data_IF_830062327001
#
_entry.id   IF_830062327001
#
_cell.length_a   1.000
_cell.length_b   1.000
_cell.length_c   1.000
_cell.angle_alpha   90.00
_cell.angle_beta   90.00
_cell.angle_gamma   90.00
#
_symmetry.space_group_name_H-M   'P 1'
#
loop_
_entity.id
_entity.type
_entity.pdbx_description
1 polymer ?
#
# COMPACT_ATOMS: atom_id res chain seq x y z
N UNK A 1 -7.34 -5.60 -18.07
CA UNK A 1 -6.46 -4.60 -17.12
C UNK A 1 -7.32 -3.21 -17.68
N UNK A 2 -7.38 -2.45 -16.73
CA UNK A 2 -7.53 -0.47 -16.46
C UNK A 2 -6.52 0.03 -16.17
N UNK A 3 -5.19 -0.11 -16.03
CA UNK A 3 -4.45 0.64 -15.92
C UNK A 3 -4.20 0.32 -17.18
N UNK A 4 -3.79 1.45 -17.69
CA UNK A 4 -2.98 2.05 -18.82
C UNK A 4 -1.18 2.46 -19.27
N UNK A 5 -0.95 2.83 -18.22
CA UNK A 5 0.52 3.73 -18.48
C UNK A 5 0.99 3.57 -16.48
N UNK A 6 2.10 3.97 -16.37
CA UNK A 6 2.65 4.23 -15.10
C UNK A 6 3.07 5.91 -15.55
N UNK A 7 2.88 6.56 -15.52
CA UNK A 7 3.62 7.94 -15.38
C UNK A 7 4.02 8.52 -14.36
N UNK A 8 5.34 9.16 -15.00
CA UNK A 8 6.59 9.74 -13.84
C UNK A 8 5.59 11.23 -13.28
N UNK A 9 6.14 11.24 -11.94
CA UNK A 9 5.24 12.06 -10.73
C UNK A 9 6.19 13.40 -11.03
N UNK A 10 7.08 14.07 -12.07
CA UNK A 10 7.86 15.18 -12.17
C UNK A 10 8.17 15.49 -13.75
N UNK A 11 8.16 14.32 -14.75
CA UNK A 11 8.60 14.85 -16.51
C UNK A 11 7.38 14.19 -16.92
N UNK A 12 6.56 13.95 -16.49
CA UNK A 12 5.42 12.52 -17.42
C UNK A 12 5.95 11.74 -18.30
N UNK A 13 7.54 11.32 -18.34
CA UNK A 13 7.78 10.24 -19.07
C UNK A 13 6.56 8.76 -18.55
N UNK A 14 5.98 8.46 -19.93
CA UNK A 14 5.67 7.43 -19.82
C UNK A 14 5.96 5.76 -19.72
N UNK A 15 5.80 4.91 -18.78
CA UNK A 15 6.45 3.57 -18.46
C UNK A 15 5.13 2.47 -18.54
N UNK A 16 5.70 1.27 -19.38
CA UNK A 16 5.09 0.55 -19.65
C UNK A 16 4.80 -0.81 -17.85
N UNK A 17 3.85 -0.64 -17.90
CA UNK A 17 3.07 -1.17 -16.32
C UNK A 17 3.44 -2.74 -16.39
N UNK A 18 3.64 -3.21 -17.83
CA UNK A 18 4.14 -4.35 -17.96
C UNK A 18 5.55 -5.18 -16.82
N UNK A 19 6.20 -4.37 -16.83
CA UNK A 19 7.45 -4.55 -16.22
C UNK A 19 7.62 -4.45 -15.16
N UNK A 20 8.42 -4.83 -14.36
CA UNK A 20 8.65 -4.80 -13.05
C UNK A 20 10.00 -3.62 -12.91
N UNK A 21 8.90 -2.67 -12.22
CA UNK A 21 10.02 -1.36 -12.03
C UNK A 21 10.23 -0.25 -11.13
N UNK A 22 11.27 0.20 -10.59
CA UNK A 22 10.62 1.43 -9.34
C UNK A 22 10.40 3.02 -9.98
N UNK A 23 11.74 3.49 -10.25
CA UNK A 23 11.31 4.55 -10.11
C UNK A 23 11.82 4.79 -11.80
N UNK A 24 10.79 5.91 -12.15
CA UNK A 24 10.96 6.82 -13.55
C UNK A 24 12.45 6.75 -13.89
N UNK A 25 12.78 6.57 -15.36
CA UNK A 25 14.16 6.09 -15.85
C UNK A 25 15.24 7.15 -16.39
N UNK A 26 13.89 7.79 -16.49
CA UNK A 26 14.86 9.41 -16.65
C UNK A 26 15.13 10.14 -15.57
N UNK A 27 14.55 10.67 -14.96
CA UNK A 27 14.75 11.13 -13.50
C UNK A 27 14.47 10.71 -12.13
N UNK A 28 14.69 9.40 -12.04
CA UNK A 28 14.40 8.85 -10.43
C UNK A 28 13.55 9.26 -9.77
N UNK A 29 12.25 10.11 -10.41
CA UNK A 29 10.92 10.46 -9.69
C UNK A 29 10.30 8.97 -9.48
N UNK A 30 9.36 9.19 -8.50
CA UNK A 30 8.19 8.26 -8.14
C UNK A 30 7.36 8.30 -9.38
N UNK A 31 6.70 6.79 -10.09
CA UNK A 31 6.18 6.13 -10.73
C UNK A 31 4.04 6.39 -10.45
N UNK A 32 3.73 6.92 -11.15
CA UNK A 32 1.63 6.91 -10.81
C UNK A 32 1.15 6.31 -11.74
N UNK A 33 0.44 5.07 -11.34
CA UNK A 33 -0.21 4.33 -11.96
C UNK A 33 -1.85 5.26 -12.30
N UNK A 34 -1.58 4.94 -14.06
CA UNK A 34 -3.31 6.03 -14.74
C UNK A 34 -3.90 5.06 -15.32
N UNK A 35 -5.12 5.42 -15.52
CA UNK A 35 -6.20 4.06 -15.83
C UNK A 35 -7.37 4.77 -17.12
N UNK A 36 -7.55 4.02 -17.61
CA UNK A 36 -9.16 4.43 -18.78
C UNK A 36 -10.46 4.18 -17.57
N UNK A 37 -10.49 5.71 -16.88
CA UNK A 37 -11.45 5.74 -16.15
C UNK A 37 -12.54 6.06 -16.88
N UNK A 38 -12.70 6.37 -18.21
CA UNK A 38 -14.13 6.55 -19.19
C UNK A 38 -14.28 5.53 -19.27
N UNK A 39 -14.29 3.74 -19.30
CA UNK A 39 -13.99 2.60 -19.46
C UNK A 39 -14.31 2.12 -17.79
N UNK A 40 -14.19 2.32 -17.29
CA UNK A 40 -14.35 1.96 -15.75
C UNK A 40 -15.51 2.57 -15.29
N UNK A 41 -15.54 4.14 -15.75
CA UNK A 41 -17.23 4.69 -15.15
C UNK A 41 -18.42 3.93 -15.57
N UNK A 42 -18.36 3.18 -17.30
CA UNK A 42 -19.30 2.81 -17.59
C UNK A 42 -19.89 1.11 -17.00
N UNK A 43 -18.69 0.90 -16.19
CA UNK A 43 -18.48 -0.54 -15.56
C UNK A 43 -18.76 -0.39 -14.11
N UNK A 44 -17.51 -0.06 -13.56
CA UNK A 44 -18.28 0.12 -11.97
C UNK A 44 -19.67 1.43 -11.98
N UNK A 45 -20.24 0.64 -11.00
CA UNK A 45 -21.58 1.85 -10.49
C UNK A 45 -21.71 1.48 -8.83
N UNK A 46 -21.80 2.74 -7.94
CA UNK A 46 -22.65 2.38 -6.84
C UNK A 46 -23.24 1.15 -6.83
N UNK A 47 -24.85 0.73 -7.30
CA UNK A 47 -25.12 -0.41 -6.90
C UNK A 47 -24.22 -1.40 -7.32
N UNK A 48 -23.25 -1.95 -8.32
CA UNK A 48 -22.39 -3.17 -8.23
C UNK A 48 -21.70 -3.63 -7.42
N UNK A 49 -21.19 -2.06 -6.55
CA UNK A 49 -20.10 -2.05 -5.27
C UNK A 49 -21.38 -2.68 -4.36
N UNK A 50 -22.13 -2.09 -4.12
CA UNK A 50 -23.02 -2.81 -2.80
C UNK A 50 -23.89 -4.01 -2.85
N UNK A 51 -23.61 -4.60 -4.02
CA UNK A 51 -23.81 -5.95 -4.21
C UNK A 51 -22.44 -7.12 -4.40
N UNK A 52 -20.98 -6.69 -3.84
CA UNK A 52 -20.32 -7.17 -3.95
C UNK A 52 -20.17 -7.97 -2.48
N UNK A 53 -20.17 -9.05 -2.22
CA UNK A 53 -19.83 -10.36 -1.13
C UNK A 53 -18.40 -9.45 0.04
N UNK A 54 -17.39 -9.39 -1.30
CA UNK A 54 -16.29 -9.21 -1.08
C UNK A 54 -15.89 -7.57 0.16
N UNK A 55 -15.38 -7.48 1.21
CA UNK A 55 -15.41 -6.68 2.10
C UNK A 55 -13.56 -6.18 2.24
N UNK A 56 -13.04 -6.46 1.44
CA UNK A 56 -11.52 -6.32 1.35
C UNK A 56 -11.80 -5.05 0.63
N UNK A 57 -10.06 -4.35 0.26
CA UNK A 57 -10.33 -3.03 -0.29
C UNK A 57 -10.02 -3.91 -1.87
N UNK A 58 -9.93 -5.27 -2.13
CA UNK A 58 -10.51 -5.89 -3.92
C UNK A 58 -11.66 -6.07 -4.14
N UNK A 59 -12.55 -5.21 -3.52
CA UNK A 59 -13.66 -4.67 -4.12
C UNK A 59 -13.72 -3.77 -4.64
N UNK A 60 -12.40 -2.73 -5.28
CA UNK A 60 -12.51 -1.77 -5.72
C UNK A 60 -11.70 -2.45 -6.95
N UNK A 61 -11.77 -3.64 -7.46
CA UNK A 61 -10.80 -4.28 -8.57
C UNK A 61 -10.70 -3.60 -9.67
N UNK A 62 -11.41 -2.78 -10.21
CA UNK A 62 -11.49 -1.84 -11.73
C UNK A 62 -10.82 -1.09 -11.55
N UNK A 63 -10.80 -0.60 -10.24
CA UNK A 63 -9.70 1.01 -9.93
C UNK A 63 -8.15 0.44 -9.54
N UNK A 64 -8.08 -0.86 -9.11
CA UNK A 64 -6.77 -1.00 -8.90
C UNK A 64 -5.75 -1.55 -10.08
N UNK A 65 -4.30 -1.84 -9.58
CA UNK A 65 -3.56 -2.06 -11.63
C UNK A 65 -3.79 -3.41 -11.40
N UNK A 66 -4.01 -4.63 -10.23
CA UNK A 66 -4.16 -6.10 -10.74
C UNK A 66 -4.88 -5.89 -12.01
N UNK A 67 -4.72 -6.90 -12.86
CA UNK A 67 -5.26 -7.59 -13.84
C UNK A 67 -6.36 -7.98 -13.42
N UNK A 68 -7.65 -8.49 -13.79
CA UNK A 68 -9.17 -9.04 -13.48
C UNK A 68 -8.72 -10.51 -13.43
N UNK A 69 -8.45 -11.10 -13.82
CA UNK A 69 -8.25 -12.73 -14.51
C UNK A 69 -6.82 -12.89 -13.09
N UNK A 70 -6.21 -12.21 -11.83
CA UNK A 70 -4.94 -12.35 -11.51
C UNK A 70 -5.59 -12.29 -10.23
N UNK A 71 -5.95 -13.75 -9.10
CA UNK A 71 -5.80 -13.36 -7.71
C UNK A 71 -5.23 -12.64 -6.83
N UNK A 72 -6.07 -11.84 -6.18
CA UNK A 72 -5.14 -10.86 -5.51
C UNK A 72 -4.11 -11.59 -4.32
N UNK A 73 -3.20 -10.69 -3.48
CA UNK A 73 -2.71 -11.60 -2.52
C UNK A 73 -3.33 -10.39 -1.22
N UNK A 74 -4.04 -11.03 -0.64
CA UNK A 74 -4.95 -10.53 0.36
C UNK A 74 -4.88 -11.27 1.46
N UNK A 75 -4.84 -10.84 2.71
CA UNK A 75 -5.70 -11.20 4.27
C UNK A 75 -6.65 -10.26 4.44
N UNK A 76 -7.50 -9.69 3.72
CA UNK A 76 -8.72 -9.10 4.68
C UNK A 76 -8.51 -7.81 4.57
N UNK A 77 -7.65 -7.36 4.37
CA UNK A 77 -7.75 -5.40 4.07
C UNK A 77 -8.58 -4.46 3.68
N UNK A 78 -8.82 -3.62 4.26
CA UNK A 78 -10.05 -2.65 4.30
C UNK A 78 -11.27 -2.93 4.80
N UNK A 79 -12.35 -2.60 4.47
CA UNK A 79 -13.50 -2.45 4.90
C UNK A 79 -13.34 -2.06 6.27
N UNK A 80 -12.74 -0.99 6.63
CA UNK A 80 -12.16 -0.78 8.29
C UNK A 80 -13.57 -0.02 8.62
N UNK A 81 -13.84 -0.06 10.28
CA UNK A 81 -14.88 1.07 10.76
C UNK A 81 -14.74 2.28 10.48
N UNK A 82 -15.62 2.63 10.46
CA UNK A 82 -16.10 4.74 10.46
C UNK A 82 -16.64 4.68 11.49
N UNK A 83 -16.16 5.02 12.64
CA UNK A 83 -16.62 5.70 13.79
C UNK A 83 -17.06 6.61 14.76
N UNK A 84 -18.18 6.89 15.02
CA UNK A 84 -18.87 8.31 15.66
C UNK A 84 -18.37 8.36 16.49
N UNK A 85 -17.75 9.51 16.81
CA UNK A 85 -17.04 9.88 17.84
C UNK A 85 -17.26 10.65 19.14
N UNK A 86 -19.18 10.36 19.33
CA UNK A 86 -19.94 11.61 19.92
C UNK A 86 -19.12 12.35 20.81
N UNK A 87 -18.79 11.68 22.04
CA UNK A 87 -18.70 12.60 23.60
C UNK A 87 -17.16 12.92 23.06
N UNK A 88 -16.29 12.77 22.13
CA UNK A 88 -15.21 13.43 21.93
C UNK A 88 -15.35 14.64 21.20
N UNK A 89 -16.70 14.76 20.14
CA UNK A 89 -16.62 15.64 19.29
C UNK A 89 -16.99 16.75 20.41
N UNK A 90 -18.08 15.87 21.27
CA UNK A 90 -18.89 17.29 22.64
C UNK A 90 -17.73 18.43 23.16
N UNK A 91 -16.52 17.41 23.44
CA UNK A 91 -15.52 18.07 24.30
C UNK A 91 -14.67 19.39 23.20
N UNK A 92 -14.87 18.74 22.28
CA UNK A 92 -14.08 19.84 20.95
C UNK A 92 -14.94 20.76 20.59
N UNK A 93 -16.09 20.76 20.52
CA UNK A 93 -17.51 21.58 19.72
C UNK A 93 -17.54 20.85 18.64
N UNK A 94 -17.61 19.86 17.87
CA UNK A 94 -17.50 19.34 16.38
C UNK A 94 -18.98 18.25 16.49
N UNK A 95 -19.50 18.57 15.86
CA UNK A 95 -21.31 17.72 15.91
C UNK A 95 -21.25 16.02 15.15
N UNK A 96 -20.08 16.56 14.30
CA UNK A 96 -20.12 15.48 13.48
C UNK A 96 -18.73 14.86 13.43
N UNK A 97 -18.27 14.32 14.10
CA UNK A 97 -16.59 13.42 14.06
C UNK A 97 -16.42 12.56 14.56
N UNK A 98 -16.07 11.61 13.53
CA UNK A 98 -15.82 10.48 13.21
C UNK A 98 -14.31 9.87 13.00
N UNK A 99 -14.23 8.79 13.32
CA UNK A 99 -12.12 7.87 13.45
C UNK A 99 -12.64 6.81 12.28
N UNK A 100 -12.23 6.67 10.84
CA UNK A 100 -11.79 5.92 10.44
C UNK A 100 -10.27 4.74 10.80
N UNK A 101 -11.20 3.86 11.30
CA UNK A 101 -10.38 3.09 12.47
C UNK A 101 -9.29 1.84 11.32
N UNK A 102 -7.95 2.67 10.85
CA UNK A 102 -6.85 1.69 10.05
C UNK A 102 -6.06 0.80 10.85
N UNK A 103 -6.93 0.70 12.33
CA UNK A 103 -5.62 -0.31 13.45
C UNK A 103 -6.32 -1.82 13.29
N UNK A 104 -7.42 -1.96 13.19
CA UNK A 104 -7.89 -3.18 12.40
C UNK A 104 -7.42 -4.08 11.52
N UNK A 105 -6.86 -3.81 10.49
CA UNK A 105 -6.34 -3.91 9.33
C UNK A 105 -5.33 -5.20 10.25
N UNK A 106 -5.01 -6.52 9.35
CA UNK A 106 -4.65 -7.83 9.11
C UNK A 106 -3.03 -7.59 10.04
N UNK A 107 -2.43 -6.34 10.02
CA UNK A 107 -0.92 -6.37 10.25
C UNK A 107 -1.20 -4.60 11.48
N UNK A 108 -2.05 -4.44 11.84
CA UNK A 108 -2.87 -3.56 12.63
C UNK A 108 -2.53 -2.24 12.09
N UNK A 109 -2.61 -1.95 10.79
CA UNK A 109 -2.34 -0.34 10.46
C UNK A 109 -2.82 -0.33 9.01
N UNK A 110 -2.64 1.03 8.59
CA UNK A 110 -2.86 0.98 7.04
C UNK A 110 -1.89 0.56 6.22
N UNK A 111 -0.80 0.17 6.49
CA UNK A 111 0.41 -0.19 5.50
C UNK A 111 -0.33 -1.64 4.52
N UNK A 112 -1.04 -2.16 5.28
CA UNK A 112 -1.73 -3.84 4.87
C UNK A 112 -2.45 -3.21 3.47
N UNK A 113 -3.17 -2.22 3.44
CA UNK A 113 -3.57 -1.35 2.05
C UNK A 113 -2.54 -1.78 0.99
N UNK A 114 -1.56 -0.79 1.19
CA UNK A 114 -0.68 -0.96 0.26
C UNK A 114 0.24 -1.79 -0.41
N UNK A 115 0.53 -2.56 1.10
CA UNK A 115 1.41 -3.78 0.76
C UNK A 115 0.40 -5.06 0.32
N UNK A 116 -0.70 -5.12 -0.11
CA UNK A 116 -2.03 -6.13 -0.63
C UNK A 116 -1.69 -5.80 -2.31
N UNK A 117 -1.73 -4.69 -2.66
CA UNK A 117 -1.35 -4.14 -3.68
C UNK A 117 -0.54 -4.15 -4.39
N UNK A 118 0.78 -3.97 -3.61
CA UNK A 118 2.46 -3.80 -4.31
C UNK A 118 3.15 -5.43 -4.38
N UNK A 119 2.52 -5.99 -3.40
CA UNK A 119 2.99 -7.24 -3.34
C UNK A 119 2.23 -8.05 -4.39
N UNK A 120 0.92 -8.08 -4.33
CA UNK A 120 0.27 -8.96 -5.84
C UNK A 120 0.64 -8.49 -7.38
N UNK A 121 1.37 -7.19 -7.26
CA UNK A 121 1.60 -6.29 -8.87
C UNK A 121 3.21 -7.10 -8.78
N UNK A 122 4.11 -7.29 -7.95
CA UNK A 122 5.54 -7.23 -7.54
C UNK A 122 5.08 -8.88 -7.97
N UNK A 123 4.47 -10.04 -7.41
CA UNK A 123 4.03 -11.31 -7.72
C UNK A 123 3.66 -11.36 -9.22
N UNK A 124 2.66 -10.96 -9.61
CA UNK A 124 2.58 -10.63 -11.00
C UNK A 124 3.57 -10.70 -11.96
N UNK A 125 4.34 -9.39 -12.11
CA UNK A 125 5.77 -8.90 -12.79
C UNK A 125 6.77 -9.48 -11.96
N UNK A 126 6.57 -10.83 -11.35
CA UNK A 126 7.93 -12.10 -11.78
C UNK A 126 8.85 -11.61 -10.62
N UNK A 127 8.77 -10.89 -9.97
CA UNK A 127 9.40 -10.76 -8.20
C UNK A 127 9.32 -12.06 -7.29
N UNK A 128 10.19 -12.43 -7.34
CA UNK A 128 10.35 -14.03 -5.88
C UNK A 128 11.10 -13.21 -4.96
N UNK A 129 11.90 -12.53 -4.63
CA UNK A 129 12.42 -11.53 -3.85
C UNK A 129 12.32 -10.44 -3.09
N UNK A 130 11.41 -9.93 -1.92
CA UNK A 130 11.12 -8.30 -2.01
C UNK A 130 12.27 -7.87 -0.85
N UNK A 131 12.57 -6.56 -1.27
CA UNK A 131 13.35 -5.91 0.09
C UNK A 131 13.25 -4.90 0.55
N UNK A 132 12.89 -4.13 1.70
CA UNK A 132 12.33 -3.14 2.19
C UNK A 132 13.69 -2.09 3.46
N UNK A 133 13.68 -1.03 3.42
CA UNK A 133 14.46 -0.31 4.47
C UNK A 133 13.31 -0.33 5.62
N UNK A 134 12.90 -0.89 6.44
CA UNK A 134 11.67 -0.18 7.56
C UNK A 134 11.82 -0.81 8.88
N UNK A 135 11.73 -0.25 9.74
CA UNK A 135 11.52 -0.45 11.03
C UNK A 135 10.62 -0.36 12.25
N UNK A 136 9.50 -0.72 10.78
CA UNK A 136 8.11 -0.57 12.04
C UNK A 136 7.02 -1.15 10.92
N UNK A 137 5.83 -0.49 11.19
CA UNK A 137 4.51 -1.21 10.29
C UNK A 137 4.94 -1.78 8.29
N UNK A 138 5.39 -0.78 7.78
CA UNK A 138 5.54 -1.43 6.90
C UNK A 138 6.76 -2.85 6.39
N UNK A 139 7.60 -2.94 7.47
CA UNK A 139 8.29 -3.96 7.54
C UNK A 139 7.51 -5.35 7.59
N UNK A 140 6.66 -5.22 8.56
CA UNK A 140 5.79 -6.50 9.29
C UNK A 140 4.53 -6.26 7.92
N UNK A 141 4.25 -5.08 7.53
CA UNK A 141 3.26 -6.06 6.25
C UNK A 141 3.93 -6.27 5.42
N UNK A 142 4.70 -6.01 4.53
CA UNK A 142 5.96 -6.72 3.78
C UNK A 142 6.07 -8.13 4.60
N UNK A 143 6.43 -8.15 5.45
CA UNK A 143 6.90 -9.54 5.58
C UNK A 143 5.52 -10.72 5.93
N UNK A 144 4.41 -10.50 5.99
CA UNK A 144 3.01 -11.32 6.24
C UNK A 144 2.64 -11.22 4.93
N UNK A 145 2.60 -9.83 4.43
CA UNK A 145 2.16 -10.22 2.37
C UNK A 145 3.04 -10.95 1.39
N UNK A 146 4.38 -11.20 1.53
CA UNK A 146 5.57 -11.89 1.32
C UNK A 146 5.43 -12.97 1.61
N UNK A 147 5.02 -14.09 2.69
CA UNK A 147 4.67 -14.82 3.26
C UNK A 147 3.59 -15.74 2.60
N UNK A 148 2.37 -14.88 2.86
CA UNK A 148 0.55 -14.77 1.76
C UNK A 148 1.35 -15.25 0.51
N UNK A 149 2.21 -14.76 -0.03
CA UNK A 149 2.69 -14.68 -1.91
C UNK A 149 3.46 -15.71 -1.84
N UNK A 150 4.08 -16.68 -0.77
CA UNK A 150 5.25 -17.52 -1.26
C UNK A 150 6.43 -16.83 -1.79
N UNK A 151 6.74 -15.33 -1.59
CA UNK A 151 7.93 -14.70 -1.77
C UNK A 151 8.83 -14.54 -0.53
N UNK A 152 10.12 -14.23 -0.81
CA UNK A 152 11.09 -14.09 0.05
C UNK A 152 11.24 -12.31 0.43
N UNK A 153 11.01 -12.13 1.82
CA UNK A 153 11.04 -10.64 2.36
C UNK A 153 12.88 -10.94 2.81
N UNK A 154 13.17 -9.29 2.63
CA UNK A 154 14.15 -9.22 3.32
C UNK A 154 13.93 -7.77 3.74
N UNK A 155 14.32 -7.72 5.20
CA UNK A 155 14.20 -6.45 5.60
C UNK A 155 15.45 -5.62 6.99
N UNK A 156 15.75 -4.73 6.52
CA UNK A 156 16.35 -3.96 6.60
C UNK A 156 15.98 -3.27 7.66
N UNK A 157 16.55 -3.17 8.73
CA UNK A 157 16.50 -2.61 10.26
C UNK A 157 17.37 -1.69 11.05
N UNK A 158 17.55 -0.64 11.32
CA UNK A 158 17.92 0.28 12.14
C UNK A 158 18.91 -1.25 13.19
N UNK A 159 19.74 -1.14 13.96
CA UNK A 159 20.09 -2.17 14.99
C UNK A 159 19.10 -1.90 16.63
N UNK A 160 18.89 -0.57 16.78
CA UNK A 160 18.17 0.15 17.72
C UNK A 160 16.35 0.43 17.29
N UNK A 161 15.89 -0.74 16.95
CA UNK A 161 14.52 -0.59 16.39
C UNK A 161 13.99 -1.44 17.31
N UNK A 162 12.91 -1.29 17.72
CA UNK A 162 12.01 -2.00 18.96
C UNK A 162 12.00 -3.23 18.32
N UNK A 163 12.19 -4.19 19.67
CA UNK A 163 12.27 -5.52 19.24
C UNK A 163 11.11 -6.24 18.98
N UNK A 164 9.75 -5.88 19.53
CA UNK A 164 8.93 -5.42 18.60
C UNK A 164 8.87 -6.10 17.31
N UNK A 165 8.98 -4.96 16.47
CA UNK A 165 9.44 -4.59 15.22
C UNK A 165 9.74 -6.26 14.27
N UNK A 166 11.32 -6.34 14.99
CA UNK A 166 12.01 -7.29 14.51
C UNK A 166 11.67 -8.54 14.72
N UNK A 167 11.11 -9.09 15.80
CA UNK A 167 10.44 -10.53 16.47
C UNK A 167 9.22 -10.68 14.96
N UNK A 168 8.25 -9.72 15.00
CA UNK A 168 6.67 -9.95 14.38
C UNK A 168 7.14 -9.98 12.65
N UNK A 169 8.50 -9.77 12.36
CA UNK A 169 9.01 -9.73 11.06
C UNK A 169 9.39 -10.76 10.62
N UNK A 170 9.94 -11.37 11.56
CA UNK A 170 10.72 -12.84 11.93
C UNK A 170 9.96 -14.15 11.83
N UNK A 171 8.95 -13.87 12.86
CA UNK A 171 7.27 -15.01 12.77
C UNK A 171 6.83 -14.88 11.63
N UNK A 172 6.69 -13.93 10.38
CA UNK A 172 6.21 -13.91 9.15
C UNK A 172 7.10 -14.96 8.80
N UNK A 173 8.39 -14.91 8.83
CA UNK A 173 9.86 -15.58 7.84
C UNK A 173 10.52 -14.84 7.25
N UNK A 174 10.12 -13.51 7.73
CA UNK A 174 11.55 -13.04 6.87
C UNK A 174 12.73 -12.80 7.32
N UNK A 175 13.97 -12.58 6.73
CA UNK A 175 15.14 -12.17 6.41
C UNK A 175 15.29 -10.89 7.40
N UNK A 176 15.47 -10.36 8.47
CA UNK A 176 15.32 -9.66 8.97
C UNK A 176 16.95 -9.25 8.90
N UNK A 177 17.55 -8.43 8.35
CA UNK A 177 19.24 -8.02 8.93
C UNK A 177 19.04 -6.26 9.70
N UNK A 178 19.75 -6.30 10.44
CA UNK A 178 20.18 -5.14 11.52
C UNK A 178 21.53 -4.70 10.87
N UNK A 179 21.14 -3.27 10.87
CA UNK A 179 22.30 -2.54 10.62
C UNK A 179 22.55 -1.79 11.48
N UNK A 180 24.03 -1.19 12.11
CA UNK A 180 24.42 -0.45 12.45
C UNK A 180 24.38 1.41 11.96
N UNK A 181 23.35 1.69 12.32
CA UNK A 181 23.14 2.93 11.55
C UNK A 181 21.73 3.47 11.55
N UNK A 182 21.20 3.89 10.31
CA UNK A 182 19.89 4.98 10.43
C UNK A 182 19.23 4.16 9.15
N UNK A 183 17.60 4.62 9.53
CA UNK A 183 17.10 3.99 7.89
C UNK A 183 17.81 4.25 6.26
N UNK A 184 18.44 5.20 6.48
CA UNK A 184 19.02 5.97 4.97
C UNK A 184 20.33 4.91 5.03
N UNK A 185 20.87 3.83 5.71
CA UNK A 185 21.89 3.18 5.74
C UNK A 185 21.39 1.79 5.56
N UNK A 186 20.18 1.24 5.93
CA UNK A 186 19.21 0.19 5.58
C UNK A 186 19.02 0.24 4.02
N UNK A 187 18.38 1.68 3.32
CA UNK A 187 18.16 1.81 2.05
C UNK A 187 19.25 1.77 1.49
N UNK A 188 20.41 2.28 1.36
CA UNK A 188 21.93 1.99 0.68
C UNK A 188 22.54 0.41 1.15
N UNK A 189 22.52 -0.17 1.85
CA UNK A 189 22.58 -1.58 2.09
C UNK A 189 22.08 -2.59 0.98
N UNK A 190 20.06 -2.35 0.62
CA UNK A 190 19.56 -2.12 -0.32
C UNK A 190 20.22 -1.90 -1.70
N UNK A 191 20.15 -0.62 -1.97
CA UNK A 191 20.54 -0.16 -3.10
C UNK A 191 21.84 -0.60 -4.11
N UNK A 192 23.03 -1.15 -2.79
CA UNK A 192 24.23 -1.55 -2.93
C UNK A 192 24.13 -3.24 -3.90
N UNK A 193 23.13 -3.80 -3.41
CA UNK A 193 23.55 -5.42 -3.08
C UNK A 193 21.95 -5.75 -4.27
N UNK A 194 20.90 -5.42 -4.35
CA UNK A 194 19.66 -5.52 -5.39
C UNK A 194 19.57 -6.27 -6.43
N UNK A 195 20.59 -6.01 -7.26
CA UNK A 195 21.16 -6.38 -8.50
C UNK A 195 21.54 -8.13 -8.38
N UNK A 196 22.15 -8.07 -7.66
CA UNK A 196 23.11 -9.29 -7.15
C UNK A 196 22.79 -10.07 -7.09
N UNK A 197 21.05 -10.15 -5.72
CA UNK A 197 20.88 -10.46 -4.96
C UNK A 197 19.26 -10.82 -5.38
N UNK A 198 19.23 -10.13 -6.73
CA UNK A 198 17.25 -10.39 -7.45
C UNK A 198 16.29 -9.58 -6.74
N UNK A 199 16.41 -8.82 -5.60
CA UNK A 199 15.66 -7.93 -4.53
C UNK A 199 15.11 -6.91 -5.69
N UNK A 200 13.32 -7.41 -5.70
CA UNK A 200 12.24 -5.77 -5.91
C UNK A 200 12.04 -4.89 -4.95
N UNK A 201 12.19 -3.73 -4.96
CA UNK A 201 12.67 -2.65 -4.00
C UNK A 201 11.62 -2.04 -3.65
N UNK A 202 10.92 -2.41 -2.42
CA UNK A 202 9.73 -2.37 -1.76
C UNK A 202 9.84 -0.86 -0.69
N UNK A 203 10.72 -0.20 -0.94
CA UNK A 203 10.97 1.42 -0.38
C UNK A 203 9.78 2.27 -1.04
N UNK A 204 9.28 3.17 0.21
CA UNK A 204 8.07 3.91 -0.01
C UNK A 204 8.14 4.41 -0.98
N UNK A 205 7.60 4.94 -2.25
CA UNK A 205 7.47 5.68 -3.34
C UNK A 205 8.11 5.39 -4.66
N UNK A 206 9.19 3.89 -4.06
CA UNK A 206 9.55 3.57 -4.76
C UNK A 206 9.11 2.52 -6.20
N UNK A 207 8.37 1.74 -5.48
CA UNK A 207 7.40 0.88 -6.21
C UNK A 207 6.54 1.41 -6.35
N UNK A 208 5.40 0.91 -7.75
CA UNK A 208 4.81 2.51 -8.16
C UNK A 208 2.76 1.70 -7.44
N UNK A 209 3.04 0.74 -7.00
CA UNK A 209 1.40 0.31 -6.85
C UNK A 209 1.06 0.28 -5.12
N UNK A 210 2.09 0.69 -4.13
CA UNK A 210 1.05 0.59 -3.20
C UNK A 210 0.51 1.54 -2.93
N UNK A 211 0.77 3.06 -3.22
CA UNK A 211 -0.25 4.18 -3.37
C UNK A 211 -1.91 3.50 -3.56
N UNK A 212 -2.07 2.86 -4.85
CA UNK A 212 -3.27 2.50 -5.42
C UNK A 212 -4.30 1.44 -4.38
N UNK A 213 -3.63 0.78 -3.45
CA UNK A 213 -3.91 0.27 -2.49
C UNK A 213 -4.52 1.32 -1.28
N UNK A 214 -3.77 2.51 -0.52
CA UNK A 214 -4.15 3.16 0.29
C UNK A 214 -4.88 4.54 -0.32
N UNK A 215 -5.65 4.43 -1.64
CA UNK A 215 -6.07 5.16 -2.15
C UNK A 215 -7.86 4.96 -2.05
N UNK A 216 -7.96 3.37 -2.02
CA UNK A 216 -8.69 2.80 -1.29
C UNK A 216 -9.88 3.03 -0.33
N UNK A 217 -9.17 3.73 0.56
CA UNK A 217 -9.47 4.63 2.22
C UNK A 217 -10.39 5.13 1.56
N UNK A 218 -10.29 6.16 0.59
CA UNK A 218 -11.09 7.69 0.23
C UNK A 218 -12.52 7.02 -0.38
N UNK A 219 -12.33 5.76 -0.95
CA UNK A 219 -13.51 4.78 -1.85
C UNK A 219 -14.34 4.53 -0.81
N UNK A 220 -13.40 4.42 0.37
CA UNK A 220 -14.33 3.45 1.41
C UNK A 220 -15.15 4.33 2.38
N UNK A 221 -14.90 5.62 2.26
CA UNK A 221 -15.04 6.49 3.09
C UNK A 221 -16.31 7.40 2.26
N UNK A 222 -15.86 7.62 1.00
CA UNK A 222 -17.36 7.79 0.01
C UNK A 222 -18.31 6.71 0.58
N UNK A 223 -18.14 5.57 0.48
CA UNK A 223 -19.45 4.60 0.22
C UNK A 223 -19.60 4.42 1.60
N UNK A 224 -19.44 4.45 2.69
CA UNK A 224 -19.38 4.39 4.13
C UNK A 224 -20.32 5.71 4.57
N UNK A 225 -20.02 6.89 3.79
CA UNK A 225 -20.75 8.14 3.89
C UNK A 225 -22.04 8.44 3.26
N UNK A 226 -22.28 7.06 2.65
CA UNK A 226 -23.31 7.10 1.78
C UNK A 226 -23.06 8.08 -0.02
N UNK A 227 -21.95 8.77 -0.43
CA UNK A 227 -21.25 9.33 -1.23
C UNK A 227 -21.33 10.95 -1.26
N UNK A 228 -21.66 10.86 0.33
CA UNK A 228 -21.48 12.77 0.68
C UNK A 228 -20.01 12.90 1.63
N UNK A 229 -19.03 13.27 1.20
CA UNK A 229 -17.92 13.48 1.45
C UNK A 229 -17.82 14.50 3.01
N UNK A 230 -17.07 14.20 4.00
CA UNK A 230 -16.62 15.09 5.07
C UNK A 230 -16.00 16.45 4.29
N UNK A 231 -16.68 17.36 5.16
CA UNK A 231 -15.82 18.61 4.75
C UNK A 231 -14.30 18.79 4.97
N UNK A 232 -14.15 18.14 5.98
CA UNK A 232 -12.57 17.81 6.22
C UNK A 232 -12.11 16.56 6.26
N UNK A 233 -11.25 16.43 6.27
CA UNK A 233 -10.10 14.99 6.80
C UNK A 233 -8.88 15.17 7.18
N UNK A 234 -8.59 14.92 8.56
CA UNK A 234 -7.82 14.72 9.18
C UNK A 234 -6.72 13.71 9.27
N UNK A 235 -5.34 13.58 8.45
CA UNK A 235 -5.01 12.39 8.42
C UNK A 235 -3.53 12.53 8.65
N UNK A 236 -3.10 11.92 9.90
CA UNK A 236 -1.64 12.20 10.37
C UNK A 236 -1.03 11.99 9.28
N UNK A 237 0.55 12.12 9.36
CA UNK A 237 1.11 12.74 8.33
C UNK A 237 2.53 11.99 9.21
N UNK A 238 3.18 10.72 8.94
CA UNK A 238 4.79 10.74 8.47
C UNK A 238 5.18 11.12 7.60
N UNK A 239 5.48 9.61 6.88
CA UNK A 239 5.89 9.62 5.26
C UNK A 239 5.00 10.09 4.12
N UNK A 240 3.69 11.21 4.33
CA UNK A 240 3.18 11.47 3.56
C UNK A 240 2.31 11.06 2.50
N UNK A 241 2.41 9.60 2.09
CA UNK A 241 2.08 8.80 1.17
C UNK A 241 0.83 8.49 1.52
N UNK A 242 -0.37 8.99 2.53
CA UNK A 242 -1.82 9.03 2.56
C UNK A 242 -2.85 9.78 2.28
N UNK A 243 -1.73 11.19 1.72
CA UNK A 243 -2.16 12.30 1.26
C UNK A 243 -2.33 12.12 -0.05
N UNK A 244 -1.77 11.30 -0.95
CA UNK A 244 -1.41 11.01 -2.26
C UNK A 244 -1.92 10.48 -2.82
#
# INVERSE_FOLDING_TARGET
>A
MFLTHLACSACDTEHDPAWLQNLCTKCQKPLLAKYDLKTISRKLTRQKLRARADSSLWRFRELLPLPQNVDPISLGEGGTPLLRADRFGDQLGLADLWIKDESVNPTQSFKARGMSVAVSMAKHLGATKLAVPSAGNAGSALAAYAARAGLEAHIFMPYDTPKLNVIECREFGARVQLIDGLITDCAAQIARRKTREEWFEMSTLKEPYRLEGKKTLGYELAEQLGWWLPDVILYPTGGGTGLI
#
